data_IF_926721993669
#
_entry.id   IF_926721993669
#
_cell.length_a   1.000
_cell.length_b   1.000
_cell.length_c   1.000
_cell.angle_alpha   90.00
_cell.angle_beta   90.00
_cell.angle_gamma   90.00
#
_symmetry.space_group_name_H-M   'P 1'
#
loop_
_entity.id
_entity.type
_entity.pdbx_description
1 polymer ?
#
# COMPACT_ATOMS: atom_id res chain seq x y z
N UNK A 1 -34.36 60.75 -32.34
CA UNK A 1 -34.16 59.51 -33.73
C UNK A 1 -32.52 59.58 -34.20
N UNK A 2 -32.77 58.19 -33.43
CA UNK A 2 -30.71 57.54 -33.71
C UNK A 2 -29.62 58.34 -33.27
N UNK A 3 -28.53 57.67 -32.44
CA UNK A 3 -28.32 56.42 -32.10
C UNK A 3 -27.64 56.32 -30.69
N UNK A 4 -27.56 55.40 -30.36
CA UNK A 4 -26.21 54.91 -29.19
C UNK A 4 -26.30 53.45 -28.32
N UNK A 5 -26.70 52.50 -29.47
CA UNK A 5 -26.20 51.13 -28.81
C UNK A 5 -25.07 50.98 -27.86
N UNK A 6 -24.93 50.98 -27.04
CA UNK A 6 -23.52 50.73 -25.80
C UNK A 6 -23.50 49.05 -25.78
N UNK A 7 -22.74 48.67 -26.71
CA UNK A 7 -22.94 46.74 -26.97
C UNK A 7 -21.73 46.91 -25.44
N UNK A 8 -21.80 46.98 -24.05
CA UNK A 8 -20.63 46.23 -23.22
C UNK A 8 -20.90 44.84 -23.30
N UNK A 9 -19.67 44.23 -24.06
CA UNK A 9 -19.32 43.00 -24.00
C UNK A 9 -18.61 42.85 -22.42
N UNK A 10 -19.40 42.14 -21.84
CA UNK A 10 -18.57 41.54 -20.63
C UNK A 10 -17.69 40.15 -20.62
N UNK A 11 -16.65 40.61 -20.93
CA UNK A 11 -15.42 39.35 -21.23
C UNK A 11 -15.83 38.34 -19.79
N UNK A 12 -16.65 37.45 -20.04
CA UNK A 12 -16.66 36.22 -18.90
C UNK A 12 -15.13 35.66 -18.75
N UNK A 13 -14.38 36.05 -18.36
CA UNK A 13 -12.78 35.73 -17.78
C UNK A 13 -13.03 34.52 -17.00
N UNK A 14 -12.70 32.95 -18.07
CA UNK A 14 -12.75 31.68 -17.04
C UNK A 14 -12.18 31.72 -16.41
N UNK A 15 -12.76 31.71 -15.11
CA UNK A 15 -12.00 30.94 -13.61
C UNK A 15 -12.30 29.24 -14.28
N UNK A 16 -11.39 29.00 -14.31
CA UNK A 16 -11.13 27.60 -14.81
C UNK A 16 -10.52 26.98 -13.30
N UNK A 17 -11.20 27.51 -11.82
CA UNK A 17 -9.92 26.63 -10.92
C UNK A 17 -10.63 25.29 -11.03
N UNK A 18 -9.78 24.24 -11.97
CA UNK A 18 -9.41 23.16 -11.97
C UNK A 18 -7.64 23.19 -11.33
N UNK A 19 -8.14 22.76 -9.92
CA UNK A 19 -7.01 22.88 -9.59
C UNK A 19 -7.14 21.54 -8.23
N UNK A 20 -7.04 20.64 -8.58
CA UNK A 20 -6.41 19.31 -7.61
C UNK A 20 -5.74 18.52 -8.55
N UNK A 21 -4.88 18.75 -9.73
CA UNK A 21 -3.80 17.80 -9.93
C UNK A 21 -2.85 17.41 -9.30
N UNK A 22 -2.97 16.10 -9.29
CA UNK A 22 -1.62 15.01 -8.67
C UNK A 22 -2.20 14.57 -7.24
N UNK A 23 -2.77 13.51 -6.74
CA UNK A 23 -2.95 12.85 -6.16
C UNK A 23 -1.64 12.25 -5.38
N UNK A 24 -1.06 13.17 -4.36
CA UNK A 24 0.27 13.17 -3.51
C UNK A 24 0.05 11.77 -2.32
N UNK A 25 -1.03 11.25 -2.58
CA UNK A 25 -1.32 10.53 -1.69
C UNK A 25 -0.46 8.85 -2.25
N UNK A 26 1.09 8.12 -1.94
CA UNK A 26 0.86 7.40 -2.13
C UNK A 26 0.55 5.84 -1.60
N UNK A 27 0.38 4.70 -1.76
CA UNK A 27 -0.43 3.57 -1.91
C UNK A 27 -0.68 3.01 -0.48
N UNK A 28 0.55 3.76 0.17
CA UNK A 28 0.65 3.03 2.04
C UNK A 28 0.37 4.16 2.68
N UNK A 29 -0.32 3.86 3.68
CA UNK A 29 -0.43 4.59 4.97
C UNK A 29 0.47 4.36 5.81
N UNK A 30 0.74 5.41 6.91
CA UNK A 30 1.72 4.91 7.38
C UNK A 30 1.24 4.58 8.85
N UNK A 31 2.27 4.11 9.63
CA UNK A 31 1.93 3.32 10.66
C UNK A 31 3.04 3.41 11.79
N UNK A 32 2.45 3.46 12.70
CA UNK A 32 3.40 3.48 14.23
C UNK A 32 3.05 2.33 15.11
N UNK A 33 4.42 2.41 15.88
CA UNK A 33 4.21 1.17 16.99
C UNK A 33 3.73 1.64 18.30
N UNK A 34 3.24 1.30 19.15
CA UNK A 34 2.87 1.56 20.48
C UNK A 34 3.35 0.01 21.33
N UNK A 35 4.38 0.42 22.30
CA UNK A 35 4.85 -0.68 22.87
C UNK A 35 5.17 -1.41 21.86
N UNK A 36 5.90 -1.42 20.85
CA UNK A 36 6.93 -2.47 20.11
C UNK A 36 6.07 -3.04 19.01
N UNK A 37 4.80 -2.88 19.23
CA UNK A 37 3.55 -3.58 18.48
C UNK A 37 3.09 -2.34 17.50
N UNK A 38 3.06 -2.67 16.57
CA UNK A 38 2.02 -2.01 15.18
C UNK A 38 0.80 -2.84 15.38
N UNK A 39 -0.64 -2.38 15.36
CA UNK A 39 -1.74 -2.78 15.72
C UNK A 39 -2.57 -2.77 14.72
N UNK A 40 -3.16 -3.48 13.52
CA UNK A 40 -3.91 -2.76 12.44
C UNK A 40 -5.52 -3.67 12.68
N UNK A 41 -6.80 -2.96 13.04
CA UNK A 41 -7.73 -3.62 12.98
C UNK A 41 -7.95 -4.55 11.45
N UNK A 42 -8.65 -5.58 12.03
CA UNK A 42 -9.17 -6.60 10.96
C UNK A 42 -10.30 -6.21 9.96
N UNK A 43 -11.03 -5.27 10.35
CA UNK A 43 -11.94 -4.57 9.76
C UNK A 43 -11.57 -3.70 8.39
N UNK A 44 -9.88 -3.38 9.01
CA UNK A 44 -9.52 -3.12 7.78
C UNK A 44 -8.83 -3.74 7.00
N UNK A 45 -8.16 -5.28 7.17
CA UNK A 45 -7.92 -5.59 6.13
C UNK A 45 -8.53 -6.99 5.88
N UNK A 46 -9.97 -7.27 6.05
CA UNK A 46 -10.61 -8.24 6.27
C UNK A 46 -11.45 -8.35 4.77
N UNK A 47 -11.11 -7.89 3.83
CA UNK A 47 -12.44 -7.22 2.80
C UNK A 47 -11.71 -7.75 1.15
N UNK A 48 -10.52 -8.57 1.56
CA UNK A 48 -10.11 -9.79 0.41
C UNK A 48 -8.53 -8.59 -0.56
N UNK A 49 -9.08 -7.43 -0.39
CA UNK A 49 -7.98 -6.41 -0.60
C UNK A 49 -6.56 -6.02 -0.13
N UNK A 50 -5.26 -5.55 -1.05
CA UNK A 50 -4.05 -5.86 -0.13
C UNK A 50 -4.31 -4.38 0.35
N UNK A 51 -3.84 -4.51 1.61
CA UNK A 51 -3.79 -2.70 2.39
C UNK A 51 -2.20 -2.57 2.90
N UNK A 52 -1.71 -1.49 2.08
CA UNK A 52 -0.46 -1.20 2.35
C UNK A 52 0.09 -0.41 3.07
N UNK A 53 1.12 -0.75 3.52
CA UNK A 53 1.46 0.17 4.94
C UNK A 53 3.18 0.65 4.79
N UNK A 54 3.71 1.76 5.43
CA UNK A 54 4.78 1.69 5.57
C UNK A 54 5.00 1.85 7.57
N UNK A 55 6.14 1.56 7.56
CA UNK A 55 6.89 1.61 9.21
C UNK A 55 8.27 2.70 8.80
N UNK A 56 8.17 3.64 9.84
CA UNK A 56 9.52 4.48 9.70
C UNK A 56 10.18 4.39 10.94
N UNK A 57 11.35 4.19 10.98
CA UNK A 57 12.23 3.58 12.44
C UNK A 57 13.65 4.07 11.79
N UNK A 58 14.79 4.79 12.75
CA UNK A 58 16.02 4.82 12.69
C UNK A 58 16.55 5.01 11.10
N UNK A 59 15.98 6.12 10.56
CA UNK A 59 16.31 6.39 8.90
C UNK A 59 15.48 5.42 7.86
N UNK A 60 14.74 4.17 8.64
CA UNK A 60 14.47 3.41 7.50
C UNK A 60 12.97 3.57 7.05
N UNK A 61 12.68 3.48 6.33
CA UNK A 61 10.84 3.24 5.67
C UNK A 61 10.84 1.26 5.07
N UNK A 62 10.39 0.45 5.89
CA UNK A 62 10.07 -0.46 5.83
C UNK A 62 8.57 -0.76 5.18
N UNK A 63 8.48 -1.11 3.97
CA UNK A 63 7.06 -1.12 3.41
C UNK A 63 6.59 -2.90 4.12
N UNK A 64 5.50 -2.60 3.89
CA UNK A 64 4.57 -4.00 4.00
C UNK A 64 3.29 -3.99 3.56
N UNK A 65 2.36 -5.48 3.16
CA UNK A 65 0.99 -5.20 3.19
C UNK A 65 0.41 -6.51 4.01
N UNK A 66 -1.10 -6.22 4.08
CA UNK A 66 -1.70 -7.49 4.55
C UNK A 66 -2.59 -7.34 3.46
N UNK A 67 -3.65 -8.41 3.19
CA UNK A 67 -4.66 -9.19 2.80
C UNK A 67 -5.12 -10.58 3.28
N UNK A 68 -6.61 -10.76 3.27
CA UNK A 68 -7.16 -12.01 3.12
C UNK A 68 -7.36 -12.66 2.19
N UNK A 69 -6.64 -13.65 2.44
CA UNK A 69 -6.56 -14.98 0.90
C UNK A 69 -8.11 -15.52 1.06
N UNK A 70 -8.31 -15.80 -0.30
CA UNK A 70 -9.67 -16.80 -0.23
C UNK A 70 -9.71 -18.02 0.57
N UNK A 71 -9.06 -18.46 1.31
CA UNK A 71 -8.72 -19.67 2.39
C UNK A 71 -9.49 -18.71 3.89
N UNK A 72 -9.80 -17.51 3.79
CA UNK A 72 -9.82 -16.88 5.04
C UNK A 72 -8.91 -16.22 5.85
N UNK A 73 -7.80 -16.95 5.61
CA UNK A 73 -6.37 -16.01 6.07
C UNK A 73 -5.60 -14.97 6.28
N UNK A 74 -6.12 -14.22 6.80
CA UNK A 74 -5.23 -12.34 6.93
C UNK A 74 -3.92 -13.06 6.45
N UNK A 75 -2.90 -12.50 5.73
CA UNK A 75 -1.54 -12.76 5.13
C UNK A 75 -1.23 -11.52 5.42
N UNK A 76 0.39 -11.32 5.95
CA UNK A 76 1.59 -10.38 5.46
C UNK A 76 2.44 -10.70 4.96
N UNK A 77 3.25 -9.59 4.23
CA UNK A 77 4.74 -9.56 3.30
C UNK A 77 5.17 -8.11 3.35
N UNK A 78 6.25 -8.25 3.51
CA UNK A 78 6.85 -7.26 2.73
C UNK A 78 7.03 -6.79 1.16
N UNK A 79 6.38 -5.61 0.89
CA UNK A 79 6.39 -5.24 -0.41
C UNK A 79 7.48 -5.42 -1.31
N UNK A 80 8.29 -6.65 -1.09
CA UNK A 80 9.84 -6.90 -1.79
C UNK A 80 9.87 -8.26 -1.59
N UNK A 81 11.01 -8.62 -2.52
CA UNK A 81 11.02 -9.74 -2.23
C UNK A 81 12.55 -10.69 -2.27
N UNK A 82 13.11 -11.98 -2.05
CA UNK A 82 14.71 -12.01 -2.05
C UNK A 82 15.46 -11.90 -3.48
N UNK A 83 14.80 -11.93 -4.17
CA UNK A 83 15.54 -10.86 -5.82
C UNK A 83 15.33 -10.11 -6.23
N UNK A 84 14.29 -9.26 -6.35
CA UNK A 84 14.09 -8.43 -7.01
C UNK A 84 14.10 -6.71 -6.15
N UNK A 85 13.91 -7.24 -4.82
CA UNK A 85 13.77 -5.97 -3.76
C UNK A 85 15.08 -4.63 -4.38
N UNK A 86 15.85 -5.13 -5.09
CA UNK A 86 17.23 -3.84 -5.11
C UNK A 86 15.63 -2.70 -6.49
N UNK A 87 14.93 -3.18 -7.07
CA UNK A 87 14.06 -2.09 -7.94
C UNK A 87 13.54 -1.56 -7.62
N UNK A 88 13.28 -1.70 -6.25
CA UNK A 88 11.73 -1.25 -5.53
C UNK A 88 10.78 -1.19 -5.70
N UNK A 89 9.99 -1.81 -6.75
CA UNK A 89 9.10 -1.65 -7.59
C UNK A 89 7.85 -2.25 -6.79
N UNK A 90 7.85 -3.17 -5.90
CA UNK A 90 7.37 -4.34 -4.77
C UNK A 90 5.97 -5.08 -5.64
N UNK A 91 4.51 -5.02 -5.22
CA UNK A 91 3.76 -6.11 -5.65
C UNK A 91 2.71 -5.18 -6.07
N UNK A 92 1.72 -5.86 -6.65
CA UNK A 92 0.32 -5.16 -6.66
C UNK A 92 -0.19 -6.31 -6.63
N UNK A 93 -2.00 -6.72 -6.38
CA UNK A 93 -2.92 -7.31 -6.27
C UNK A 93 -3.60 -7.12 -7.76
N UNK A 94 -3.62 -8.37 -8.34
CA UNK A 94 -4.78 -8.84 -9.31
C UNK A 94 -5.50 -9.80 -9.19
N UNK A 95 -6.98 -9.60 -8.23
CA UNK A 95 -7.57 -11.03 -8.15
C UNK A 95 -7.50 -11.44 -6.71
N UNK A 96 -7.24 -12.55 -7.12
CA UNK A 96 -6.55 -13.50 -6.08
C UNK A 96 -4.86 -14.00 -6.15
N UNK A 97 -4.67 -13.03 -6.95
CA UNK A 97 -2.72 -13.06 -6.88
C UNK A 97 -2.05 -11.76 -6.89
N UNK A 98 -1.12 -11.80 -6.12
CA UNK A 98 -0.15 -10.76 -5.58
C UNK A 98 0.90 -10.75 -6.91
N UNK A 99 0.81 -9.74 -7.61
CA UNK A 99 2.36 -9.41 -8.99
C UNK A 99 3.15 -8.72 -8.42
N UNK A 100 4.71 -9.24 -9.04
CA UNK A 100 5.63 -8.48 -8.70
C UNK A 100 5.86 -7.62 -9.85
N UNK A 101 5.66 -6.23 -9.60
CA UNK A 101 5.14 -5.32 -10.54
C UNK A 101 6.75 -4.92 -11.66
N UNK A 102 8.04 -5.87 -10.98
CA UNK A 102 9.11 -5.84 -11.68
C UNK A 102 8.92 -7.34 -12.81
N UNK A 103 8.88 -7.74 -12.05
CA UNK A 103 9.35 -9.26 -13.14
C UNK A 103 7.76 -9.69 -13.68
N UNK A 104 6.98 -9.34 -13.36
CA UNK A 104 5.36 -10.01 -13.14
C UNK A 104 5.29 -11.33 -12.95
N UNK A 105 5.89 -11.90 -12.17
CA UNK A 105 5.71 -13.06 -11.71
C UNK A 105 4.25 -12.91 -10.41
N UNK A 106 3.25 -13.86 -10.90
CA UNK A 106 2.39 -13.91 -10.12
C UNK A 106 1.88 -15.07 -9.30
N UNK A 107 1.81 -14.88 -7.97
CA UNK A 107 1.28 -15.60 -6.57
C UNK A 107 0.46 -15.58 -6.15
N UNK A 108 -0.49 -17.15 -6.06
CA UNK A 108 -1.62 -17.29 -5.61
C UNK A 108 -1.76 -16.25 -4.14
N UNK A 109 -2.88 -15.47 -3.16
CA UNK A 109 -2.70 -14.92 -1.93
C UNK A 109 -3.08 -16.10 -0.93
N UNK A 110 -3.08 -17.20 -1.22
CA UNK A 110 -2.61 -18.17 -0.04
C UNK A 110 -1.36 -19.00 0.03
N UNK A 111 -0.98 -18.47 -0.46
CA UNK A 111 1.07 -18.76 -0.66
C UNK A 111 1.84 -17.63 0.04
N UNK A 112 0.62 -16.42 -0.14
CA UNK A 112 1.84 -15.53 0.33
C UNK A 112 1.69 -15.31 2.29
N UNK A 113 2.84 -15.32 2.75
CA UNK A 113 3.47 -15.59 4.05
C UNK A 113 3.54 -17.33 4.55
N UNK A 114 3.28 -17.80 3.64
CA UNK A 114 3.42 -19.55 3.50
C UNK A 114 4.77 -20.08 2.75
N UNK A 115 5.22 -19.60 1.80
CA UNK A 115 5.79 -19.68 0.98
C UNK A 115 7.20 -19.06 1.23
N UNK A 116 8.44 -19.05 1.54
CA UNK A 116 9.54 -18.15 2.22
C UNK A 116 10.85 -18.61 0.79
N UNK A 117 11.63 -17.86 0.22
CA UNK A 117 12.21 -17.79 -0.78
C UNK A 117 11.86 -17.07 -2.27
N UNK A 118 12.51 -16.74 -2.87
CA UNK A 118 12.89 -16.56 -4.13
C UNK A 118 11.93 -15.14 -4.61
N UNK A 119 11.39 -15.18 -5.68
CA UNK A 119 10.23 -14.32 -5.74
C UNK A 119 8.84 -14.10 -5.37
N UNK A 120 8.49 -14.95 -4.70
CA UNK A 120 7.06 -14.65 -3.57
C UNK A 120 7.76 -13.69 -2.73
N UNK A 121 6.47 -12.38 -1.88
CA UNK A 121 6.94 -11.55 -1.52
C UNK A 121 7.41 -11.60 0.12
N UNK A 122 8.25 -11.61 0.42
CA UNK A 122 9.26 -12.09 1.80
C UNK A 122 8.37 -11.98 2.80
N UNK A 123 7.69 -13.41 3.70
CA UNK A 123 6.86 -13.10 4.79
C UNK A 123 7.01 -12.76 5.87
N UNK A 124 6.24 -11.65 6.14
CA UNK A 124 6.32 -11.20 7.79
C UNK A 124 5.69 -11.43 8.97
N UNK A 125 5.92 -11.85 9.25
CA UNK A 125 5.63 -12.56 11.04
C UNK A 125 4.43 -11.72 11.79
N UNK A 126 3.22 -12.25 11.87
CA UNK A 126 1.90 -11.41 12.40
C UNK A 126 1.41 -12.39 13.94
N UNK A 127 0.42 -11.84 14.53
CA UNK A 127 -0.25 -12.23 15.36
C UNK A 127 -1.75 -11.97 15.05
N UNK A 128 -2.74 -12.72 14.62
CA UNK A 128 -4.06 -12.16 14.36
C UNK A 128 -4.67 -12.87 15.84
N UNK A 129 -5.42 -11.60 16.28
CA UNK A 129 -6.38 -11.50 17.48
C UNK A 129 -7.92 -11.50 17.02
N UNK A 130 -8.20 -10.77 17.87
CA UNK A 130 -10.30 -10.90 18.15
C UNK A 130 -10.17 -9.82 17.02
N UNK A 131 -9.94 -8.89 17.25
CA UNK A 131 -10.20 -7.85 16.63
C UNK A 131 -9.08 -6.88 15.68
N UNK A 132 -7.77 -7.29 15.62
CA UNK A 132 -6.64 -6.98 14.78
C UNK A 132 -5.33 -7.97 14.55
N UNK A 133 -4.51 -7.36 13.69
CA UNK A 133 -3.21 -8.16 13.18
C UNK A 133 -2.58 -7.23 14.22
N UNK A 134 -1.76 -8.22 14.74
CA UNK A 134 -0.44 -7.42 15.60
C UNK A 134 0.73 -7.81 14.76
N UNK A 135 1.81 -6.81 14.74
CA UNK A 135 3.08 -6.55 14.30
C UNK A 135 4.13 -6.30 15.18
N UNK A 136 5.15 -7.14 15.60
CA UNK A 136 6.23 -6.79 16.38
C UNK A 136 7.16 -5.79 15.67
N UNK A 137 6.95 -4.67 16.05
CA UNK A 137 7.90 -3.82 15.36
C UNK A 137 9.71 -4.50 14.85
N UNK A 138 10.16 -5.30 15.65
CA UNK A 138 11.57 -6.11 15.35
C UNK A 138 11.39 -7.05 14.01
N UNK A 139 10.25 -6.99 13.91
CA UNK A 139 9.80 -8.39 12.93
C UNK A 139 10.15 -7.54 11.49
N UNK A 140 9.06 -6.36 11.97
CA UNK A 140 9.00 -5.29 10.30
C UNK A 140 10.55 -4.74 10.41
N UNK A 141 11.52 -4.60 11.10
CA UNK A 141 12.65 -3.66 11.02
C UNK A 141 14.09 -4.57 10.12
N UNK A 142 13.25 -6.15 10.97
CA UNK A 142 14.17 -7.36 9.87
C UNK A 142 13.97 -7.47 8.95
N UNK A 143 13.10 -6.41 8.10
CA UNK A 143 13.16 -6.81 6.61
C UNK A 143 13.63 -4.98 5.84
N UNK A 144 14.50 -4.16 6.94
CA UNK A 144 15.00 -3.23 6.59
C UNK A 144 15.80 -3.23 5.56
N UNK A 145 16.44 -4.17 5.41
CA UNK A 145 17.54 -4.47 4.15
C UNK A 145 16.94 -4.52 2.93
N UNK A 146 15.65 -4.54 2.88
CA UNK A 146 14.74 -4.96 1.51
C UNK A 146 14.89 -3.40 0.65
N UNK A 147 15.00 -2.13 1.70
CA UNK A 147 14.22 -0.96 1.41
C UNK A 147 15.30 -0.10 1.43
#
# INVERSE_FOLDING_TARGET
MLPGLALAACLLAFASTAHALFGFGGKFKAVQASGGVVSIPLSEVSDGKAHYYVFKRDGFAVKFFLLQSPDGMIRAAFDACDECFREKKGYVQDGEFMVCVNCSQRFHASRINEVRGGCNPSPLERTIGPDSVTIRERDIMAGRGYF
#
